data_IF_102899132665
#
_entry.id   IF_102899132665
#
_cell.length_a   1.000
_cell.length_b   1.000
_cell.length_c   1.000
_cell.angle_alpha   90.00
_cell.angle_beta   90.00
_cell.angle_gamma   90.00
#
_symmetry.space_group_name_H-M   'P 1'
#
loop_
_entity.id
_entity.type
_entity.pdbx_description
1 polymer ?
#
# COMPACT_ATOMS: atom_id res chain seq x y z
N UNK A 1 2.06 -22.02 -13.45
CA UNK A 1 2.31 -20.77 -13.17
C UNK A 1 1.74 -20.38 -12.05
N UNK A 2 2.83 -19.95 -11.46
CA UNK A 2 2.24 -19.02 -10.35
C UNK A 2 2.06 -17.77 -10.44
N UNK A 3 0.55 -17.32 -10.24
CA UNK A 3 -0.48 -16.38 -10.73
C UNK A 3 0.51 -15.01 -9.60
N UNK A 4 0.54 -14.23 -10.06
CA UNK A 4 1.55 -13.61 -9.35
C UNK A 4 0.02 -12.39 -8.85
N UNK A 5 -0.54 -13.00 -7.26
CA UNK A 5 -1.78 -12.57 -6.76
C UNK A 5 -1.89 -11.82 -6.59
N UNK A 6 -0.96 -10.43 -6.12
CA UNK A 6 -1.02 -9.22 -5.63
C UNK A 6 0.49 -8.28 -5.70
N UNK A 7 0.99 -7.74 -6.85
CA UNK A 7 2.33 -7.37 -7.18
C UNK A 7 2.61 -5.95 -5.66
N UNK A 8 1.88 -5.62 -5.04
CA UNK A 8 2.01 -4.72 -3.81
C UNK A 8 2.09 -5.68 -2.44
N UNK A 9 1.46 -6.42 -2.57
CA UNK A 9 1.34 -7.61 -1.30
C UNK A 9 2.65 -8.18 -1.43
N UNK A 10 3.10 -8.42 -2.78
CA UNK A 10 4.46 -9.14 -2.69
C UNK A 10 5.69 -8.75 -2.42
N UNK A 11 5.77 -7.15 -2.86
CA UNK A 11 6.35 -6.14 -2.80
C UNK A 11 6.61 -6.03 -0.99
N UNK A 12 5.30 -5.36 -0.47
CA UNK A 12 5.75 -5.55 0.90
C UNK A 12 6.17 -6.43 1.97
N UNK A 13 5.73 -7.85 1.58
CA UNK A 13 6.12 -8.82 2.00
C UNK A 13 8.03 -9.11 2.47
N UNK A 14 8.20 -8.73 0.48
CA UNK A 14 9.29 -8.39 1.05
C UNK A 14 10.39 -7.68 1.70
N UNK A 15 9.77 -6.43 1.43
CA UNK A 15 9.90 -4.99 2.27
C UNK A 15 10.06 -6.07 3.76
N UNK A 16 9.10 -6.31 4.37
CA UNK A 16 9.29 -6.98 5.74
C UNK A 16 10.00 -7.87 6.05
N UNK A 17 10.45 -8.99 5.29
CA UNK A 17 11.07 -10.15 5.50
C UNK A 17 12.82 -9.41 5.07
N UNK A 18 12.97 -8.81 4.55
CA UNK A 18 14.48 -7.87 4.71
C UNK A 18 14.53 -7.03 6.10
N UNK A 19 13.58 -6.50 6.38
CA UNK A 19 13.80 -5.80 7.22
C UNK A 19 13.87 -6.84 8.98
N UNK A 20 13.60 -7.49 8.90
CA UNK A 20 12.95 -9.17 9.34
C UNK A 20 14.93 -9.83 9.38
N UNK A 21 15.14 -9.80 8.15
CA UNK A 21 16.51 -10.53 7.90
C UNK A 21 17.61 -9.61 7.87
N UNK A 22 17.20 -8.42 8.60
CA UNK A 22 18.32 -7.44 8.81
C UNK A 22 19.16 -7.29 7.59
N UNK A 23 18.68 -7.28 6.47
CA UNK A 23 19.53 -7.01 4.72
C UNK A 23 19.54 -5.46 4.53
N UNK A 24 20.75 -4.98 4.49
CA UNK A 24 20.84 -3.52 4.13
C UNK A 24 20.52 -3.23 2.63
N UNK A 25 20.23 -4.09 2.22
CA UNK A 25 19.57 -3.45 0.39
C UNK A 25 18.73 -5.13 -0.19
N UNK A 26 17.52 -4.43 -0.65
CA UNK A 26 16.48 -5.43 -1.11
C UNK A 26 16.44 -5.21 -2.53
N UNK A 27 17.06 -6.06 -3.18
CA UNK A 27 16.64 -6.05 -5.19
C UNK A 27 14.81 -5.74 -5.47
N UNK A 28 14.14 -4.45 -5.81
CA UNK A 28 12.68 -4.61 -5.98
C UNK A 28 12.85 -4.12 -7.21
N UNK A 29 11.48 -4.94 -8.10
CA UNK A 29 11.29 -4.36 -9.20
C UNK A 29 10.40 -2.98 -9.78
N UNK A 30 11.11 -2.11 -9.95
CA UNK A 30 10.81 -0.99 -10.65
C UNK A 30 9.02 -0.64 -10.52
N UNK A 31 8.75 0.39 -9.77
CA UNK A 31 7.09 0.52 -10.00
C UNK A 31 6.78 2.31 -9.61
N UNK A 32 6.44 2.91 -10.35
CA UNK A 32 5.85 4.15 -9.53
C UNK A 32 5.45 3.90 -7.93
N UNK A 33 4.81 3.56 -8.13
CA UNK A 33 3.66 2.77 -6.52
C UNK A 33 4.92 2.67 -5.37
N UNK A 34 5.82 1.48 -5.98
CA UNK A 34 6.40 0.59 -5.02
C UNK A 34 7.16 1.96 -4.78
N UNK A 35 7.89 2.81 -5.60
CA UNK A 35 9.27 4.11 -4.75
C UNK A 35 8.25 4.79 -3.95
N UNK A 36 7.34 5.28 -4.56
CA UNK A 36 6.45 6.13 -3.30
C UNK A 36 6.37 5.90 -2.23
N UNK A 37 6.18 4.79 -2.21
CA UNK A 37 5.92 3.68 -0.76
C UNK A 37 7.81 4.02 0.00
N UNK A 38 8.60 4.07 -0.76
CA UNK A 38 9.81 4.04 -0.06
C UNK A 38 11.07 5.28 -0.31
N UNK A 39 9.60 6.46 -0.30
CA UNK A 39 10.33 7.87 -0.08
C UNK A 39 11.05 8.13 0.97
N UNK A 40 10.30 7.77 2.11
CA UNK A 40 10.13 8.33 3.62
C UNK A 40 11.79 6.93 3.79
N UNK A 41 12.60 8.19 3.55
CA UNK A 41 14.03 7.47 4.33
C UNK A 41 14.26 7.45 5.76
N UNK A 42 13.96 6.31 6.55
CA UNK A 42 14.56 5.73 8.05
C UNK A 42 13.83 5.04 8.29
N UNK A 43 13.82 3.95 8.38
CA UNK A 43 12.67 2.36 8.52
C UNK A 43 11.21 3.07 8.55
N UNK A 44 11.02 4.12 7.81
CA UNK A 44 9.71 4.69 7.78
C UNK A 44 7.94 3.59 7.78
N UNK A 45 8.58 2.32 7.65
CA UNK A 45 7.29 0.99 7.51
C UNK A 45 7.30 1.07 9.09
N UNK A 46 6.70 1.27 9.95
CA UNK A 46 6.71 0.57 11.55
C UNK A 46 5.45 -0.94 11.43
N UNK A 47 4.17 -0.38 10.48
CA UNK A 47 3.14 -1.48 10.18
C UNK A 47 3.05 -1.69 8.72
N UNK A 48 2.69 -2.94 8.45
CA UNK A 48 1.59 -3.12 7.47
C UNK A 48 0.06 -3.84 7.61
N UNK A 49 -0.94 -3.20 7.38
CA UNK A 49 -2.33 -4.04 7.39
C UNK A 49 -2.73 -4.29 6.03
N UNK A 50 -2.88 -5.27 5.39
CA UNK A 50 -3.71 -5.77 4.56
C UNK A 50 -5.49 -5.62 4.85
N UNK A 51 -6.39 -4.97 3.75
CA UNK A 51 -7.31 -4.43 4.64
C UNK A 51 -8.53 -5.29 3.59
N UNK A 52 -8.42 -5.32 2.31
CA UNK A 52 -9.28 -6.09 1.02
C UNK A 52 -8.26 -7.64 0.73
N UNK A 53 -9.06 -8.48 0.94
CA UNK A 53 -8.72 -9.38 1.16
C UNK A 53 -9.62 -10.75 0.24
N UNK A 54 -8.88 -11.52 -0.95
CA UNK A 54 -9.81 -12.13 -1.90
C UNK A 54 -11.32 -12.66 -1.44
N UNK A 55 -11.50 -13.05 -0.23
CA UNK A 55 -12.60 -13.17 0.34
C UNK A 55 -13.34 -12.90 0.85
N UNK A 56 -12.88 -11.52 1.09
CA UNK A 56 -13.65 -9.98 1.89
C UNK A 56 -13.19 -8.71 1.10
N UNK A 57 -13.90 -8.36 0.01
CA UNK A 57 -13.44 -7.19 -0.73
C UNK A 57 -14.03 -6.35 0.08
N UNK A 58 -13.19 -4.74 0.11
CA UNK A 58 -13.64 -3.68 0.98
C UNK A 58 -13.47 -2.48 0.46
N UNK A 59 -14.71 -1.93 -0.36
CA UNK A 59 -14.94 -0.77 -1.38
C UNK A 59 -15.00 0.17 -0.36
N UNK A 60 -14.37 1.33 -0.81
CA UNK A 60 -15.10 2.76 0.00
C UNK A 60 -14.92 4.18 -0.66
N UNK A 61 -16.04 4.95 -0.82
CA UNK A 61 -16.53 6.07 -1.44
C UNK A 61 -14.94 6.88 -0.87
N UNK A 62 -14.83 7.87 -1.64
CA UNK A 62 -14.17 8.98 -1.83
C UNK A 62 -13.92 9.92 -0.55
N UNK A 63 -15.20 9.67 0.01
CA UNK A 63 -15.33 10.62 1.25
C UNK A 63 -15.39 9.66 2.67
N UNK A 64 -15.52 8.65 2.41
CA UNK A 64 -14.81 7.55 3.48
C UNK A 64 -13.90 6.40 3.60
N UNK A 65 -12.77 7.59 2.73
CA UNK A 65 -11.20 6.65 2.50
C UNK A 65 -11.33 7.47 4.15
N UNK A 66 -10.35 6.15 4.95
CA UNK A 66 -10.15 6.36 6.50
C UNK A 66 -8.62 6.74 6.48
N UNK A 67 -8.56 7.71 7.57
CA UNK A 67 -7.40 8.42 7.65
C UNK A 67 -6.40 7.38 8.66
N UNK A 68 -5.23 6.93 8.12
CA UNK A 68 -4.22 5.83 8.49
C UNK A 68 -3.37 7.08 9.77
N UNK A 69 -3.54 6.87 11.09
CA UNK A 69 -2.60 7.05 12.25
C UNK A 69 -3.34 8.57 12.43
N UNK A 70 -4.14 8.74 12.02
CA UNK A 70 -4.48 10.46 12.13
C UNK A 70 -3.98 11.24 10.91
N UNK A 71 -3.55 11.00 9.82
CA UNK A 71 -3.25 11.33 8.67
C UNK A 71 -1.51 10.54 8.63
N UNK A 72 -1.08 10.61 9.55
CA UNK A 72 0.22 10.12 9.33
C UNK A 72 0.58 8.71 8.88
N UNK A 73 0.01 7.96 8.80
CA UNK A 73 -0.05 6.75 7.48
C UNK A 73 -0.85 6.81 6.33
N UNK A 74 -0.53 5.52 4.89
CA UNK A 74 -0.74 5.53 3.98
C UNK A 74 -1.99 4.56 3.85
N UNK A 75 -3.05 4.90 3.11
CA UNK A 75 -4.09 4.31 2.65
C UNK A 75 -3.90 3.89 1.08
N UNK A 76 -3.51 2.95 0.74
CA UNK A 76 -3.50 2.41 -0.47
C UNK A 76 -4.82 1.43 -1.34
N UNK A 77 -5.50 2.60 -2.32
CA UNK A 77 -6.18 2.12 -3.09
C UNK A 77 -6.64 1.59 -4.39
N UNK A 78 -7.22 0.53 -4.99
CA UNK A 78 -7.19 0.76 -6.01
C UNK A 78 -8.34 1.21 -6.51
N UNK A 79 -8.29 2.43 -7.42
CA UNK A 79 -9.10 2.96 -8.09
C UNK A 79 -9.65 3.06 -9.58
N UNK A 80 -10.52 3.30 -10.25
CA UNK A 80 -10.61 3.50 -11.70
C UNK A 80 -9.19 4.03 -12.61
N UNK A 81 -8.95 4.99 -11.49
CA UNK A 81 -7.39 5.56 -12.22
C UNK A 81 -6.43 4.92 -11.99
N UNK A 82 -6.48 3.94 -11.33
CA UNK A 82 -5.15 3.22 -10.94
C UNK A 82 -4.98 3.23 -9.40
N UNK A 83 -3.74 2.68 -8.88
CA UNK A 83 -3.69 2.28 -7.23
C UNK A 83 -3.16 3.92 -7.20
N UNK A 84 -3.63 4.40 -5.55
CA UNK A 84 -3.69 5.57 -5.51
C UNK A 84 -3.57 6.13 -4.05
N UNK A 85 -2.72 6.87 -3.48
CA UNK A 85 -2.72 7.07 -1.85
C UNK A 85 -4.25 7.53 -1.56
N UNK A 86 -4.32 7.32 -0.20
CA UNK A 86 -5.70 7.75 0.28
C UNK A 86 -5.88 9.31 -0.08
N UNK A 87 -4.68 10.04 0.27
CA UNK A 87 -4.80 11.38 0.20
C UNK A 87 -4.93 12.03 -0.91
N UNK A 88 -4.68 11.15 -1.78
CA UNK A 88 -4.78 11.58 -3.54
C UNK A 88 -5.78 11.25 -3.99
N UNK A 89 -6.46 10.20 -3.93
CA UNK A 89 -7.83 9.79 -4.06
C UNK A 89 -8.72 10.33 -3.52
N UNK A 90 -9.16 11.35 -1.96
CA UNK A 90 -9.49 12.23 -2.11
C UNK A 90 -9.62 13.37 -2.46
N UNK A 91 -8.29 13.88 -3.18
CA UNK A 91 -8.19 14.74 -3.39
C UNK A 91 -8.99 14.53 -4.82
N UNK A 92 -8.94 13.73 -5.51
CA UNK A 92 -9.46 13.36 -6.90
C UNK A 92 -11.21 13.16 -6.65
N UNK A 93 -11.27 13.37 -5.46
CA UNK A 93 -12.74 12.82 -5.15
C UNK A 93 -13.34 11.41 -5.93
N UNK A 94 -12.08 10.48 -5.51
CA UNK A 94 -12.49 9.04 -6.38
C UNK A 94 -12.16 8.44 -5.31
N UNK A 95 -13.24 6.98 -5.19
CA UNK A 95 -13.25 5.83 -4.70
C UNK A 95 -12.64 4.49 -4.63
N UNK A 96 -12.58 3.55 -4.01
CA UNK A 96 -12.03 2.08 -5.05
C UNK A 96 -11.95 1.55 -3.52
N UNK A 97 -11.64 0.10 -4.16
CA UNK A 97 -10.89 -1.10 -3.33
C UNK A 97 -9.92 -0.32 -2.20
N UNK A 98 -10.36 -1.01 -1.11
CA UNK A 98 -9.27 -0.49 0.03
C UNK A 98 -8.13 -1.64 0.14
N UNK A 99 -7.34 -1.51 -0.32
CA UNK A 99 -5.86 -2.69 -0.22
C UNK A 99 -5.46 -3.15 1.13
N UNK A 100 -4.47 -1.57 1.17
CA UNK A 100 -3.72 -1.57 2.77
C UNK A 100 -3.61 -0.51 3.36
N UNK A 101 -3.25 -0.79 4.84
CA UNK A 101 -2.54 0.36 5.33
C UNK A 101 -1.12 0.32 5.77
N UNK A 102 -0.16 1.39 5.29
CA UNK A 102 0.85 1.12 6.00
C UNK A 102 1.19 2.36 6.97
N UNK A 103 2.21 2.33 8.09
CA UNK A 103 2.41 3.47 8.61
C UNK A 103 3.74 2.94 9.49
#
# INVERSE_FOLDING_TARGET
MSTVTDPIADFLARVRNGTRAQRPELFIPYSKIKAEIVVNRASAITGLRRVSRPGLRRYVGADEIPRVLGGMGLAILSTSRGVLSGREARKQKIGGELLAYVW
#
